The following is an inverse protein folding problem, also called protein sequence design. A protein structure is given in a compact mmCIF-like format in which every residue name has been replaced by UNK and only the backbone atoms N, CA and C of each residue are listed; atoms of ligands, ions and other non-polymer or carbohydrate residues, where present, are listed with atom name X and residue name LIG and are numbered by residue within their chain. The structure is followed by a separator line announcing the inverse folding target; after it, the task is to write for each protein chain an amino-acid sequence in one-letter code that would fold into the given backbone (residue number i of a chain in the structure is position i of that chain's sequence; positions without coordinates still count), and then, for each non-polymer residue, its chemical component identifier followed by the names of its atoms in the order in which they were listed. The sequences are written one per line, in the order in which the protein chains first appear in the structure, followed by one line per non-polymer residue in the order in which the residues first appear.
data_IF_699933984724
#
_entry.id   IF_699933984724
#
_cell.length_a   1.000
_cell.length_b   1.000
_cell.length_c   1.000
_cell.angle_alpha   90.00
_cell.angle_beta   90.00
_cell.angle_gamma   90.00
#
_symmetry.space_group_name_H-M   'P 1'
#
loop_
_entity.id
_entity.type
_entity.pdbx_description
1 polymer ?
#
# COMPACT_ATOMS: atom_id res chain seq x y z
N UNK A 1 -1.53 11.67 -16.58
CA UNK A 1 -1.72 12.57 -17.41
C UNK A 1 -1.10 13.33 -18.09
N UNK A 2 -0.06 13.51 -18.06
CA UNK A 2 0.84 14.41 -18.79
C UNK A 2 1.20 13.96 -20.32
N UNK A 3 0.97 13.01 -21.03
CA UNK A 3 1.27 12.18 -22.45
C UNK A 3 -0.18 12.93 -23.23
N UNK A 4 0.57 13.42 -24.37
CA UNK A 4 -0.86 13.46 -25.45
C UNK A 4 -0.51 12.36 -26.37
N UNK A 5 -1.83 11.53 -26.52
CA UNK A 5 -1.92 10.62 -27.64
C UNK A 5 -1.89 11.10 -28.79
N UNK A 6 -1.60 10.74 -29.99
CA UNK A 6 -1.99 11.15 -31.17
C UNK A 6 -1.46 12.79 -31.49
N UNK A 7 -0.55 12.86 -30.87
CA UNK A 7 -0.56 14.64 -31.41
C UNK A 7 0.34 14.37 -33.19
N UNK A 8 0.02 15.18 -33.86
CA UNK A 8 0.86 15.07 -35.14
C UNK A 8 0.88 17.07 -35.10
N UNK A 9 1.93 17.18 -35.92
CA UNK A 9 2.27 18.48 -36.40
C UNK A 9 1.01 19.30 -36.95
N UNK A 10 -0.14 18.85 -36.75
CA UNK A 10 -1.25 20.07 -37.79
C UNK A 10 -2.16 19.84 -36.28
N UNK A 11 -1.94 18.98 -34.99
CA UNK A 11 -3.06 18.88 -33.73
C UNK A 11 -2.40 18.30 -32.60
N UNK A 12 -2.97 19.00 -31.36
CA UNK A 12 -2.75 19.01 -30.35
C UNK A 12 -3.08 17.96 -29.97
N UNK A 13 -2.43 16.38 -30.06
CA UNK A 13 -2.94 15.58 -29.58
C UNK A 13 -4.06 15.14 -28.14
N UNK A 14 -4.71 13.93 -28.42
CA UNK A 14 -5.57 14.31 -26.85
C UNK A 14 -5.35 13.49 -25.59
N UNK A 15 -5.68 14.26 -24.43
CA UNK A 15 -5.08 13.55 -23.14
C UNK A 15 -6.14 12.85 -22.44
N UNK A 16 -5.79 11.64 -21.99
CA UNK A 16 -6.36 10.57 -21.27
C UNK A 16 -7.10 11.13 -19.88
N UNK A 17 -7.78 11.46 -19.18
CA UNK A 17 -8.04 11.96 -17.83
C UNK A 17 -8.94 11.01 -17.44
N UNK A 18 -9.31 9.93 -17.32
CA UNK A 18 -10.06 8.88 -16.26
C UNK A 18 -9.01 8.05 -15.61
N UNK A 19 -8.10 8.38 -14.41
CA UNK A 19 -7.77 7.38 -13.60
C UNK A 19 -8.68 6.17 -12.98
N UNK A 20 -10.17 6.16 -12.41
CA UNK A 20 -10.29 5.01 -12.57
C UNK A 20 -10.79 4.14 -13.54
N UNK A 21 -10.42 4.04 -14.78
CA UNK A 21 -10.26 3.39 -16.19
C UNK A 21 -8.62 2.66 -15.95
N UNK A 22 -7.60 3.33 -15.83
CA UNK A 22 -6.37 2.67 -15.59
C UNK A 22 -6.61 2.09 -14.48
N UNK A 23 -7.03 2.16 -13.44
CA UNK A 23 -7.00 1.61 -11.80
C UNK A 23 -8.26 -0.02 -12.77
N UNK A 24 -8.91 0.33 -13.23
CA UNK A 24 -9.79 -1.06 -13.74
C UNK A 24 -8.59 -1.84 -14.50
N UNK A 25 -8.27 -1.39 -15.11
CA UNK A 25 -7.04 -2.09 -16.48
C UNK A 25 -6.17 -2.92 -15.36
N UNK A 26 -5.74 -2.10 -14.40
CA UNK A 26 -4.68 -2.82 -13.71
C UNK A 26 -5.42 -4.02 -12.75
N UNK A 27 -6.49 -3.79 -12.09
CA UNK A 27 -6.98 -4.73 -11.34
C UNK A 27 -7.41 -6.02 -12.51
N UNK A 28 -8.20 -5.96 -13.64
CA UNK A 28 -8.27 -7.04 -14.65
C UNK A 28 -6.86 -7.51 -14.97
N UNK A 29 -5.88 -6.84 -15.30
CA UNK A 29 -5.02 -7.46 -15.47
C UNK A 29 -4.25 -8.43 -14.86
N UNK A 30 -4.16 -7.78 -13.38
CA UNK A 30 -4.30 -8.48 -12.00
C UNK A 30 -5.18 -9.79 -11.34
N UNK A 31 -5.96 -9.93 -12.11
CA UNK A 31 -7.31 -10.68 -11.87
C UNK A 31 -7.15 -12.34 -12.86
N UNK A 32 -6.32 -11.61 -14.47
CA UNK A 32 -6.50 -12.51 -15.37
C UNK A 32 -5.14 -13.11 -14.93
N UNK A 33 -4.19 -12.56 -14.62
CA UNK A 33 -2.52 -13.10 -14.36
C UNK A 33 -2.80 -14.11 -12.84
N UNK A 34 -3.53 -13.62 -11.53
CA UNK A 34 -4.05 -14.55 -10.55
C UNK A 34 -4.74 -15.72 -10.89
N UNK A 35 -5.36 -15.56 -11.98
CA UNK A 35 -6.24 -16.27 -12.07
C UNK A 35 -5.74 -18.04 -13.02
N UNK A 36 -4.66 -17.36 -13.91
CA UNK A 36 -3.57 -18.32 -14.92
C UNK A 36 -3.13 -18.72 -14.25
N UNK A 37 -2.20 -18.07 -13.53
CA UNK A 37 -1.08 -18.59 -12.10
C UNK A 37 -1.84 -19.84 -10.92
N UNK A 38 -3.62 -19.69 -11.00
CA UNK A 38 -4.17 -20.26 -10.09
C UNK A 38 -4.82 -21.68 -10.73
N UNK A 39 -4.77 -22.08 -12.14
CA UNK A 39 -5.02 -22.55 -13.46
C UNK A 39 -3.27 -23.16 -13.52
N UNK A 40 -2.75 -23.07 -13.65
CA UNK A 40 -1.21 -23.53 -14.14
C UNK A 40 -0.44 -24.00 -12.92
N UNK A 41 -0.50 -23.23 -11.69
CA UNK A 41 0.42 -23.97 -10.24
C UNK A 41 -0.57 -24.51 -9.67
N UNK A 42 0.14 -25.45 -9.37
CA UNK A 42 -1.10 -26.21 -7.92
C UNK A 42 -1.18 -25.27 -6.87
N UNK A 43 -2.10 -24.72 -6.56
CA UNK A 43 -2.09 -23.83 -5.40
C UNK A 43 -2.51 -24.75 -4.55
N UNK A 44 -2.69 -24.32 -2.94
CA UNK A 44 -3.36 -24.66 -1.41
C UNK A 44 -4.79 -24.62 -1.54
N UNK A 45 -5.34 -25.54 -0.99
CA UNK A 45 -6.48 -25.47 -0.57
C UNK A 45 -7.22 -24.25 -0.20
N UNK A 46 -8.42 -23.72 -1.30
CA UNK A 46 -8.94 -22.27 -0.55
C UNK A 46 -10.18 -22.37 0.31
N UNK A 47 -9.35 -21.97 2.07
CA UNK A 47 -10.20 -22.40 2.95
C UNK A 47 -11.30 -21.06 3.50
N UNK A 48 -11.08 -20.15 2.73
CA UNK A 48 -12.08 -18.37 2.98
C UNK A 48 -12.66 -18.49 2.40
N UNK A 49 -14.07 -18.17 2.81
CA UNK A 49 -15.74 -17.74 2.34
C UNK A 49 -15.11 -16.53 1.13
N UNK A 50 -15.63 -16.92 -0.08
CA UNK A 50 -15.33 -15.84 -1.14
C UNK A 50 -16.01 -14.34 -0.65
N UNK A 51 -16.89 -14.22 -0.02
CA UNK A 51 -17.57 -12.72 0.47
C UNK A 51 -16.43 -12.04 1.32
N UNK A 52 -15.92 -12.72 2.28
CA UNK A 52 -14.79 -12.29 2.66
C UNK A 52 -13.61 -11.43 1.76
N UNK A 53 -13.29 -11.73 0.53
CA UNK A 53 -12.33 -10.89 -0.12
C UNK A 53 -13.28 -9.02 -0.38
N UNK A 54 -14.70 -9.59 -0.65
CA UNK A 54 -15.09 -8.24 -0.80
C UNK A 54 -15.00 -6.81 -0.18
N UNK A 55 -15.08 -7.63 1.29
CA UNK A 55 -14.63 -6.20 2.17
C UNK A 55 -13.34 -6.00 2.49
N UNK A 56 -11.97 -6.25 1.80
CA UNK A 56 -11.18 -6.18 1.67
C UNK A 56 -11.33 -5.43 0.26
N UNK A 57 -12.10 -5.75 -0.62
CA UNK A 57 -11.84 -4.70 -1.70
C UNK A 57 -12.74 -3.95 -1.96
N UNK A 58 -13.88 -3.43 -0.63
CA UNK A 58 -14.49 -2.50 -0.88
C UNK A 58 -13.91 -1.49 0.11
N UNK A 59 -13.13 -1.53 1.28
CA UNK A 59 -12.45 -0.97 1.74
C UNK A 59 -11.29 -0.15 0.74
N UNK A 60 -10.76 -1.24 0.29
CA UNK A 60 -9.83 -0.40 -0.84
C UNK A 60 -9.91 0.37 -1.41
N UNK A 61 -11.27 -0.18 -2.44
CA UNK A 61 -11.96 1.10 -3.15
C UNK A 61 -12.45 2.75 -2.07
N UNK A 62 -12.94 2.52 -1.25
CA UNK A 62 -12.95 3.37 -0.27
C UNK A 62 -11.82 4.40 -0.16
N UNK A 63 -10.97 3.53 0.19
CA UNK A 63 -9.76 4.22 0.39
C UNK A 63 -9.02 5.07 -0.29
N UNK A 64 -8.72 4.59 -1.89
CA UNK A 64 -8.73 4.95 -3.05
C UNK A 64 -9.26 6.61 -3.16
N UNK A 65 -10.51 6.06 -2.88
CA UNK A 65 -11.03 7.51 -3.37
C UNK A 65 -11.45 8.25 -2.24
N UNK A 66 -11.46 8.05 -1.16
CA UNK A 66 -10.77 9.47 -0.13
C UNK A 66 -9.32 9.83 0.13
N UNK A 67 -8.61 8.99 -0.69
CA UNK A 67 -7.23 9.43 -1.05
C UNK A 67 -7.25 10.69 -1.95
N UNK A 68 -8.11 10.09 -2.95
CA UNK A 68 -7.75 11.21 -4.19
C UNK A 68 -8.49 12.46 -4.03
N UNK A 69 -9.77 12.36 -3.20
CA UNK A 69 -10.58 13.58 -2.83
C UNK A 69 -10.13 14.02 -1.75
N UNK A 70 -8.58 13.75 -0.82
CA UNK A 70 -7.96 14.39 -0.14
C UNK A 70 -6.97 15.65 -0.71
N UNK A 71 -6.83 14.90 -2.26
CA UNK A 71 -6.09 15.75 -2.98
C UNK A 71 -6.19 16.80 -3.43
N UNK A 72 -7.70 16.94 -3.15
CA UNK A 72 -8.51 18.79 -4.00
C UNK A 72 -8.53 19.48 -2.66
N UNK A 73 -8.26 18.90 -1.30
CA UNK A 73 -8.28 19.72 0.14
C UNK A 73 -7.32 19.69 0.46
N UNK A 74 -5.94 19.13 0.06
CA UNK A 74 -4.74 18.71 1.25
C UNK A 74 -3.12 18.78 0.11
N UNK A 75 -2.57 19.40 0.11
CA UNK A 75 -1.24 19.27 -0.69
C UNK A 75 -1.06 18.07 -0.49
N UNK A 76 0.11 17.43 -1.57
CA UNK A 76 1.02 16.33 -1.31
C UNK A 76 1.62 15.96 -0.78
N UNK A 77 2.46 17.19 -0.36
CA UNK A 77 3.17 16.96 1.16
C UNK A 77 2.67 16.44 2.26
N UNK A 78 1.06 16.84 2.21
CA UNK A 78 0.48 16.51 4.05
C UNK A 78 0.33 15.11 3.81
N UNK A 79 -0.44 14.86 2.32
CA UNK A 79 -0.95 13.52 2.55
C UNK A 79 0.29 12.41 2.17
N UNK A 80 1.85 12.83 2.38
CA UNK A 80 3.17 11.28 2.08
C UNK A 80 3.27 11.74 3.60
N UNK A 81 3.26 12.49 4.41
CA UNK A 81 3.20 13.08 6.17
C UNK A 81 2.35 11.69 6.49
N UNK A 82 1.28 12.15 6.03
CA UNK A 82 -0.21 11.08 6.77
C UNK A 82 -0.07 9.66 6.34
N UNK A 83 0.39 9.50 5.42
CA UNK A 83 0.64 7.98 4.85
C UNK A 83 2.16 7.63 5.67
N UNK A 84 3.21 8.60 6.37
CA UNK A 84 4.28 8.17 7.07
C UNK A 84 3.39 7.69 8.35
N UNK A 85 2.24 8.30 9.22
CA UNK A 85 1.73 8.41 10.44
C UNK A 85 1.18 7.17 10.32
N UNK A 86 0.55 6.75 9.62
CA UNK A 86 -0.68 5.33 9.35
C UNK A 86 -0.03 4.07 9.96
N UNK A 87 1.36 3.82 10.64
CA UNK A 87 1.72 2.72 10.92
C UNK A 87 1.37 2.57 12.32
N UNK A 88 1.27 3.55 12.84
CA UNK A 88 0.72 3.59 14.20
C UNK A 88 -1.03 3.04 14.56
N UNK A 89 -2.19 3.57 13.56
CA UNK A 89 -3.43 2.65 13.18
C UNK A 89 -3.65 1.67 12.48
N UNK A 90 -2.26 0.73 11.77
CA UNK A 90 -2.62 -0.14 11.39
C UNK A 90 -2.14 -1.35 12.23
N UNK A 91 -1.35 -0.85 13.64
CA UNK A 91 -0.91 -1.57 14.74
C UNK A 91 -2.66 -1.54 15.45
N UNK A 92 -3.03 -0.78 15.93
CA UNK A 92 -4.32 -0.27 16.40
C UNK A 92 -5.82 -1.15 15.81
N UNK A 93 -5.67 -0.92 14.74
CA UNK A 93 -6.73 -1.89 13.67
C UNK A 93 -6.22 -3.29 13.37
N UNK A 94 -4.94 -4.07 13.63
CA UNK A 94 -4.91 -5.49 13.89
C UNK A 94 -5.00 -5.82 15.45
N UNK A 95 -4.90 -5.06 16.29
CA UNK A 95 -5.45 -5.39 17.58
C UNK A 95 -6.95 -5.37 17.67
N UNK A 96 -8.03 -4.61 16.82
CA UNK A 96 -9.70 -4.51 16.18
C UNK A 96 -9.89 -5.82 14.94
N UNK A 97 -9.00 -5.96 14.20
CA UNK A 97 -9.53 -7.33 13.44
C UNK A 97 -8.97 -8.36 13.56
N UNK A 98 -8.06 -8.90 14.09
CA UNK A 98 -7.42 -9.75 14.42
C UNK A 98 -7.17 -10.60 15.75
N UNK A 99 -7.27 -9.73 16.46
CA UNK A 99 -7.25 -9.78 18.19
C UNK A 99 -5.27 -9.91 18.37
N UNK A 100 -4.72 -9.50 17.29
CA UNK A 100 -3.10 -9.27 17.68
C UNK A 100 -2.46 -8.35 18.98
N UNK A 101 -1.84 -8.90 19.38
CA UNK A 101 -1.15 -8.28 20.86
C UNK A 101 0.17 -8.21 20.38
N UNK A 102 0.80 -6.72 20.35
CA UNK A 102 1.63 -5.90 20.28
C UNK A 102 2.61 -6.01 21.35
N UNK A 103 4.14 -6.06 21.22
CA UNK A 103 4.43 -6.24 22.96
C UNK A 103 5.05 -4.42 22.59
N UNK A 104 5.19 -3.82 23.84
CA UNK A 104 5.33 -2.32 24.11
C UNK A 104 6.68 -1.54 23.19
N UNK A 105 7.99 -2.55 22.93
CA UNK A 105 8.90 -2.27 22.56
C UNK A 105 8.22 -2.12 20.46
N UNK A 106 7.45 -2.91 20.37
CA UNK A 106 6.81 -2.57 18.78
C UNK A 106 6.42 -1.47 18.54
N UNK A 107 5.48 -1.04 19.83
CA UNK A 107 4.29 0.42 19.34
C UNK A 107 5.58 1.66 19.46
N UNK A 108 6.68 1.22 20.41
CA UNK A 108 8.12 2.20 20.49
C UNK A 108 8.46 2.43 19.26
N UNK A 109 9.04 1.32 18.57
CA UNK A 109 9.83 1.50 17.49
C UNK A 109 8.84 1.79 16.38
N UNK A 110 7.80 1.77 15.76
CA UNK A 110 6.75 2.12 15.60
C UNK A 110 6.72 3.64 15.17
N UNK A 111 6.60 4.27 16.45
CA UNK A 111 6.43 5.08 16.95
C UNK A 111 7.79 6.21 16.15
N UNK A 112 8.94 5.95 16.92
CA UNK A 112 10.04 6.36 16.33
C UNK A 112 9.93 6.32 15.29
N UNK A 113 9.95 5.87 14.24
CA UNK A 113 9.88 5.58 12.61
C UNK A 113 8.75 6.89 12.22
N UNK A 114 7.86 6.60 12.71
CA UNK A 114 6.70 7.66 12.48
C UNK A 114 7.03 9.33 12.58
N UNK A 115 7.83 9.64 13.62
CA UNK A 115 8.68 10.60 14.16
C UNK A 115 9.49 10.89 13.16
N UNK A 116 10.41 10.31 12.95
CA UNK A 116 11.81 9.82 12.46
C UNK A 116 11.34 10.37 10.81
N UNK A 117 10.16 9.70 10.29
CA UNK A 117 9.55 10.23 8.60
C UNK A 117 9.23 11.34 8.80
N UNK A 118 8.30 11.45 9.60
CA UNK A 118 7.33 12.66 9.81
C UNK A 118 8.74 14.19 9.56
N UNK A 119 9.64 14.43 10.93
CA UNK A 119 10.82 15.47 10.72
C UNK A 119 11.54 15.08 9.10
N UNK A 120 11.90 13.91 8.92
CA UNK A 120 12.53 14.03 7.38
C UNK A 120 11.82 14.57 6.34
N UNK A 121 10.53 14.13 6.61
CA UNK A 121 9.51 14.72 5.05
C UNK A 121 9.13 16.27 5.24
N UNK A 122 8.93 16.75 6.79
CA UNK A 122 8.69 18.37 7.04
C UNK A 122 10.21 19.15 6.35
N UNK A 123 11.14 18.36 6.42
CA UNK A 123 12.42 19.34 6.19
C UNK A 123 13.19 19.56 5.05
N UNK A 124 12.18 18.58 4.26
CA UNK A 124 12.64 18.47 2.89
C UNK A 124 12.18 19.11 1.55
N UNK A 125 10.99 19.20 1.95
CA UNK A 125 10.38 20.02 1.24
C UNK A 125 10.22 21.15 0.76
N UNK A 126 10.17 21.95 -0.20
CA UNK A 126 10.11 23.57 -0.20
C UNK A 126 7.78 23.55 -0.28
N UNK A 127 7.96 24.58 0.57
CA UNK A 127 6.05 24.85 0.72
C UNK A 127 5.79 25.84 -0.93
N UNK A 128 5.19 25.21 -1.26
CA UNK A 128 4.47 25.97 -2.39
C UNK A 128 4.23 26.71 -2.08
N UNK A 129 4.14 28.29 -2.93
CA UNK A 129 3.27 29.57 -2.27
C UNK A 129 1.86 29.79 -2.59
N UNK A 130 1.18 28.20 -3.37
CA UNK A 130 0.27 27.97 -3.65
C UNK A 130 -0.28 26.96 -3.15
N UNK A 131 -0.09 26.13 -1.75
CA UNK A 131 -0.98 25.07 -1.03
C UNK A 131 -2.69 25.85 -0.64
N UNK A 132 -3.38 24.85 -1.07
CA UNK A 132 -4.56 25.06 -0.39
C UNK A 132 -4.49 24.67 0.79
N UNK A 133 -5.08 25.41 1.90
CA UNK A 133 -5.01 25.74 3.65
C UNK A 133 -5.89 24.53 3.81
N UNK A 134 -4.93 23.77 4.67
CA UNK A 134 -5.44 22.35 4.70
C UNK A 134 -6.51 22.40 5.50
N UNK A 135 -8.06 22.04 4.85
CA UNK A 135 -9.40 21.92 5.12
C UNK A 135 -9.86 20.91 5.76
N UNK A 136 -10.92 21.40 7.38
CA UNK A 136 -11.38 20.56 7.63
C UNK A 136 -11.65 19.14 7.18
N UNK A 137 -12.33 19.25 6.11
CA UNK A 137 -13.37 18.46 4.93
C UNK A 137 -11.89 17.44 4.65
N UNK A 138 -10.15 17.80 3.98
CA UNK A 138 -9.14 17.31 3.71
C UNK A 138 -8.74 16.31 4.57
N UNK A 139 -8.81 17.05 6.48
CA UNK A 139 -8.66 16.15 7.14
C UNK A 139 -9.19 14.35 7.44
N UNK A 140 -10.65 15.22 7.70
CA UNK A 140 -11.52 13.78 8.03
C UNK A 140 -11.46 13.08 6.47
N UNK A 141 -11.49 13.40 5.56
CA UNK A 141 -11.08 12.39 4.13
C UNK A 141 -9.89 11.92 4.56
N UNK A 142 -8.37 12.04 4.80
CA UNK A 142 -7.09 11.69 4.89
C UNK A 142 -7.35 10.64 6.69
N UNK A 143 -8.49 10.98 7.15
CA UNK A 143 -8.67 9.80 8.07
C UNK A 143 -9.21 8.81 7.61
N UNK A 144 -9.93 9.12 6.99
CA UNK A 144 -11.18 7.64 6.68
C UNK A 144 -10.00 7.38 5.27
N UNK A 145 -8.90 7.63 4.87
CA UNK A 145 -8.15 7.12 3.94
C UNK A 145 -7.19 6.31 5.11
N UNK A 146 -6.75 6.77 5.89
CA UNK A 146 -5.90 6.17 7.10
C UNK A 146 -6.94 4.63 7.35
N UNK A 147 -8.05 5.13 8.11
CA UNK A 147 -8.84 3.41 8.46
C UNK A 147 -8.69 2.87 7.52
N UNK A 148 -9.67 3.15 6.31
CA UNK A 148 -9.77 2.08 5.17
C UNK A 148 -8.59 1.48 5.01
N UNK A 149 -7.78 1.88 4.91
CA UNK A 149 -5.95 1.56 4.39
C UNK A 149 -5.63 0.72 5.43
N UNK A 150 -5.59 0.95 6.48
CA UNK A 150 -5.31 0.09 7.51
C UNK A 150 -6.34 -1.35 7.80
N UNK A 151 -8.18 -0.99 7.70
CA UNK A 151 -8.57 -1.90 7.64
C UNK A 151 -8.49 -3.12 6.90
N UNK A 152 -8.25 -2.48 5.50
CA UNK A 152 -7.83 -3.56 4.42
C UNK A 152 -6.58 -4.31 4.27
N UNK A 153 -5.27 -3.88 5.20
CA UNK A 153 -3.96 -4.40 5.28
C UNK A 153 -4.52 -5.56 6.46
N UNK A 154 -5.20 -5.05 7.50
CA UNK A 154 -5.63 -5.53 8.57
C UNK A 154 -6.28 -7.35 8.53
N UNK A 155 -7.42 -6.97 7.62
CA UNK A 155 -7.88 -7.77 7.14
C UNK A 155 -7.88 -8.97 5.92
N UNK A 156 -6.65 -8.36 4.90
CA UNK A 156 -5.77 -9.30 4.25
C UNK A 156 -5.03 -9.62 5.41
N UNK A 157 -3.94 -9.58 6.18
CA UNK A 157 -3.71 -10.14 6.99
C UNK A 157 -4.30 -11.83 7.47
N UNK A 158 -5.25 -11.25 8.60
CA UNK A 158 -6.38 -11.73 8.80
C UNK A 158 -6.77 -13.05 7.89
N UNK A 159 -6.84 -13.00 6.70
CA UNK A 159 -7.80 -13.64 5.58
C UNK A 159 -6.14 -14.84 5.78
N UNK A 160 -5.39 -14.62 5.48
CA UNK A 160 -3.90 -15.57 5.26
C UNK A 160 -3.78 -16.47 6.16
N UNK A 161 -5.14 -16.07 7.17
CA UNK A 161 -4.87 -17.03 8.52
C UNK A 161 -5.65 -18.77 8.00
N UNK A 162 -6.71 -18.55 7.11
CA UNK A 162 -7.00 -19.67 5.87
C UNK A 162 -6.22 -20.36 5.14
N UNK A 163 -5.03 -20.07 5.25
CA UNK A 163 -3.37 -21.38 4.75
C UNK A 163 -3.50 -20.86 2.94
N UNK A 164 -4.10 -19.82 2.49
CA UNK A 164 -4.02 -19.63 1.44
C UNK A 164 -2.62 -19.02 0.80
N UNK A 165 -2.68 -18.81 -0.60
CA UNK A 165 -1.29 -18.07 -1.40
C UNK A 165 -1.93 -16.88 -1.40
N UNK A 166 -0.50 -16.28 -1.65
CA UNK A 166 -1.22 -14.77 -2.20
C UNK A 166 -1.80 -14.52 -3.73
N UNK A 167 -1.29 -15.47 -4.61
CA UNK A 167 -2.09 -15.19 -5.94
C UNK A 167 -3.39 -15.25 -5.38
N UNK A 168 -3.58 -16.25 -4.54
CA UNK A 168 -5.38 -16.52 -4.44
C UNK A 168 -5.72 -15.57 -3.65
N UNK A 169 -5.70 -14.94 -2.78
CA UNK A 169 -5.71 -13.83 -2.08
C UNK A 169 -5.73 -12.46 -3.36
N UNK A 170 -5.04 -12.58 -4.06
CA UNK A 170 -4.64 -11.01 -5.78
C UNK A 170 -6.32 -11.52 -6.40
N UNK A 171 -6.22 -13.14 -6.58
CA UNK A 171 -7.29 -12.92 -7.56
C UNK A 171 -8.76 -12.55 -6.75
N UNK A 172 -9.02 -13.39 -5.53
CA UNK A 172 -10.25 -12.66 -4.68
C UNK A 172 -10.37 -11.00 -4.56
N UNK A 173 -9.21 -10.88 -4.03
CA UNK A 173 -9.49 -9.00 -3.89
C UNK A 173 -9.66 -8.40 -5.34
N UNK A 174 -9.11 -8.65 -6.46
CA UNK A 174 -9.16 -7.91 -7.43
C UNK A 174 -10.93 -8.55 -8.25
N UNK A 175 -10.73 -9.45 -7.69
CA UNK A 175 -12.33 -9.95 -8.46
C UNK A 175 -13.56 -9.10 -8.01
N UNK A 176 -13.59 -8.67 -6.94
CA UNK A 176 -14.60 -7.76 -6.11
C UNK A 176 -14.05 -6.70 -6.65
N UNK A 177 -12.52 -6.09 -6.11
CA UNK A 177 -12.33 -4.85 -6.63
C UNK A 177 -12.53 -4.27 -8.20
N UNK A 178 -13.05 -5.42 -9.47
CA UNK A 178 -12.94 -5.43 -10.57
C UNK A 178 -15.14 -4.75 -10.29
N UNK A 179 -15.19 -5.69 -10.21
CA UNK A 179 -16.77 -5.92 -9.55
C UNK A 179 -17.62 -4.13 -9.65
N UNK A 180 -16.78 -3.65 -7.97
CA UNK A 180 -17.18 -2.52 -7.29
C UNK A 180 -16.58 -0.95 -8.10
N UNK A 181 -15.85 -1.32 -9.00
CA UNK A 181 -14.64 -0.31 -9.98
C UNK A 181 -15.41 -0.07 -11.53
N UNK A 182 -16.32 -1.25 -11.75
CA UNK A 182 -16.80 -1.31 -12.98
C UNK A 182 -18.28 -0.58 -13.02
N UNK A 183 -18.97 -1.38 -11.31
CA UNK A 183 -20.23 -0.27 -11.14
C UNK A 183 -19.95 1.13 -11.30
N UNK A 184 -18.72 1.36 -10.65
CA UNK A 184 -18.65 3.48 -10.71
C UNK A 184 -18.33 3.64 -11.84
N UNK A 185 -17.77 2.75 -12.92
CA UNK A 185 -17.14 3.24 -13.79
C UNK A 185 -18.35 3.79 -15.21
N UNK A 186 -19.59 2.65 -15.18
CA UNK A 186 -21.10 2.51 -15.52
C UNK A 186 -21.37 3.84 -14.86
N UNK A 187 -21.32 4.10 -14.01
CA UNK A 187 -22.75 5.24 -13.25
C UNK A 187 -22.43 6.51 -14.13
N UNK A 188 -21.16 6.62 -14.20
CA UNK A 188 -20.13 7.96 -14.64
C UNK A 188 -19.81 7.81 -16.04
N UNK A 189 -20.44 6.98 -17.11
CA UNK A 189 -20.02 6.75 -18.61
C UNK A 189 -18.82 6.57 -18.90
N UNK A 190 -17.73 6.78 -17.80
CA UNK A 190 -16.73 6.97 -18.37
C UNK A 190 -15.74 5.34 -18.75
N UNK A 191 -16.60 4.21 -18.69
CA UNK A 191 -16.01 2.63 -18.95
C UNK A 191 -15.98 3.17 -20.62
N UNK A 192 -17.45 3.60 -21.26
CA UNK A 192 -16.77 3.33 -22.71
C UNK A 192 -16.42 4.44 -23.27
N UNK A 193 -16.10 5.26 -22.39
CA UNK A 193 -15.10 6.57 -22.71
C UNK A 193 -13.48 5.92 -23.01
N UNK A 194 -13.23 5.43 -22.05
CA UNK A 194 -12.13 4.76 -21.53
C UNK A 194 -11.51 3.62 -22.72
N UNK A 195 -12.99 2.97 -23.12
CA UNK A 195 -12.58 1.87 -23.99
C UNK A 195 -12.13 2.03 -25.44
N UNK A 196 -13.00 3.90 -26.07
CA UNK A 196 -13.07 4.08 -26.78
C UNK A 196 -11.69 4.76 -27.08
N UNK A 197 -11.16 5.35 -26.52
CA UNK A 197 -9.92 6.07 -25.90
C UNK A 197 -8.83 4.84 -26.64
N UNK A 198 -8.81 3.90 -26.10
CA UNK A 198 -8.08 2.63 -26.19
C UNK A 198 -7.89 2.06 -27.61
N UNK A 199 -9.28 2.02 -28.26
CA UNK A 199 -8.98 1.30 -29.48
C UNK A 199 -8.84 2.54 -30.59
N UNK A 200 -8.71 4.05 -30.18
CA UNK A 200 -8.48 4.63 -31.24
C UNK A 200 -6.79 5.36 -31.11
N UNK A 201 -6.44 4.91 -29.90
CA UNK A 201 -4.94 5.07 -29.35
C UNK A 201 -4.28 3.79 -29.06
N UNK A 202 -3.08 3.02 -29.86
CA UNK A 202 -2.83 1.46 -29.28
C UNK A 202 -1.55 1.99 -28.50
N UNK A 203 -0.83 2.76 -28.46
CA UNK A 203 0.35 3.32 -27.87
C UNK A 203 -0.31 3.91 -26.48
N UNK A 204 -1.96 4.01 -26.23
CA UNK A 204 -2.27 4.20 -24.87
C UNK A 204 -2.44 2.91 -24.32
N UNK A 205 -2.73 1.90 -25.20
CA UNK A 205 -3.03 0.53 -24.76
C UNK A 205 -1.59 -0.47 -24.62
N UNK A 206 -0.31 -0.07 -24.85
CA UNK A 206 0.55 -0.34 -24.53
C UNK A 206 1.41 0.19 -22.99
N UNK A 207 1.01 1.85 -22.88
CA UNK A 207 1.26 2.22 -21.99
C UNK A 207 0.20 1.46 -20.72
N UNK A 208 -0.47 0.96 -20.63
CA UNK A 208 -1.71 0.65 -20.17
C UNK A 208 -1.04 -0.64 -19.68
N UNK A 209 -0.96 -1.32 -20.59
CA UNK A 209 -0.59 -2.61 -20.29
C UNK A 209 0.84 -2.84 -19.69
N UNK A 210 1.61 -2.15 -19.93
CA UNK A 210 2.57 -1.73 -19.02
C UNK A 210 2.62 -1.42 -18.11
N UNK A 211 1.90 -0.50 -17.13
CA UNK A 211 1.60 -0.03 -16.01
C UNK A 211 0.81 -1.41 -15.39
N UNK A 212 -0.10 -1.78 -15.70
CA UNK A 212 -1.18 -3.00 -15.43
C UNK A 212 -0.01 -4.42 -15.09
N UNK A 213 1.29 -4.46 -16.08
CA UNK A 213 2.02 -5.71 -15.50
C UNK A 213 3.28 -5.78 -14.14
N UNK A 214 3.93 -4.00 -14.65
CA UNK A 214 4.01 -3.77 -13.33
C UNK A 214 2.90 -3.70 -11.96
N UNK A 215 2.00 -3.51 -11.78
CA UNK A 215 1.14 -2.93 -11.25
C UNK A 215 1.19 -4.61 -10.41
N UNK A 216 0.09 -5.13 -11.16
CA UNK A 216 0.58 -6.35 -11.21
C UNK A 216 1.54 -7.32 -10.27
N UNK A 217 2.61 -7.09 -11.11
CA UNK A 217 3.56 -7.96 -9.61
C UNK A 217 3.71 -7.09 -8.49
N UNK A 218 4.19 -6.03 -8.74
CA UNK A 218 3.62 -4.88 -7.10
C UNK A 218 2.76 -5.85 -6.30
N UNK A 219 1.88 -5.69 -6.99
CA UNK A 219 0.39 -6.33 -5.47
C UNK A 219 1.10 -8.09 -5.17
N UNK A 220 1.39 -8.46 -6.14
CA UNK A 220 1.80 -9.85 -5.70
C UNK A 220 2.89 -9.90 -4.21
N UNK A 221 3.87 -8.87 -4.54
CA UNK A 221 4.83 -8.25 -3.62
C UNK A 221 3.95 -7.72 -2.47
N UNK A 222 3.17 -7.42 -2.49
CA UNK A 222 1.90 -6.52 -1.13
C UNK A 222 1.57 -7.94 -0.45
N UNK A 223 1.05 -8.68 -1.34
CA UNK A 223 0.30 -9.95 -0.75
C UNK A 223 0.95 -10.79 -0.08
N UNK A 224 2.10 -10.94 -0.86
CA UNK A 224 3.83 -11.81 -0.21
C UNK A 224 3.77 -11.37 1.17
N UNK A 225 4.28 -10.08 1.39
CA UNK A 225 4.49 -9.20 2.23
C UNK A 225 3.72 -9.38 3.30
N UNK A 226 2.51 -9.10 3.35
CA UNK A 226 1.36 -9.57 3.98
C UNK A 226 1.07 -10.95 4.59
N UNK A 227 1.33 -11.79 3.37
CA UNK A 227 1.22 -13.16 3.83
C UNK A 227 2.64 -13.19 5.06
N UNK A 228 3.52 -12.89 4.64
CA UNK A 228 4.88 -13.37 5.76
C UNK A 228 5.00 -12.79 6.56
N UNK A 229 5.37 -11.40 6.84
CA UNK A 229 5.28 -10.40 7.60
C UNK A 229 4.22 -9.87 8.30
N UNK A 230 2.90 -9.93 7.95
CA UNK A 230 1.93 -9.34 9.02
C UNK A 230 1.89 -7.88 8.07
N UNK A 231 0.58 -6.95 8.48
CA UNK A 231 -0.21 -5.87 8.36
C UNK A 231 0.77 -4.82 8.77
N UNK A 232 0.95 -4.99 10.01
CA UNK A 232 2.26 -3.68 10.71
C UNK A 232 3.54 -3.86 10.05
N UNK A 233 4.22 -5.20 9.67
CA UNK A 233 5.66 -4.57 9.01
C UNK A 233 5.39 -4.47 7.53
N UNK A 234 4.58 -5.17 6.82
CA UNK A 234 3.62 -4.05 5.44
C UNK A 234 3.99 -2.96 5.77
N UNK A 235 3.20 -1.91 6.08
CA UNK A 235 3.01 -1.05 6.41
C UNK A 235 4.57 -0.63 6.59
N UNK A 236 5.18 -0.80 7.56
CA UNK A 236 6.65 -0.15 7.47
C UNK A 236 7.54 -0.48 6.73
N UNK A 237 7.34 -1.29 5.71
CA UNK A 237 8.46 -1.56 4.52
C UNK A 237 7.77 -0.36 3.63
N UNK A 238 6.43 0.11 3.39
CA UNK A 238 6.16 0.68 2.78
C UNK A 238 6.21 2.52 3.02
N UNK A 239 6.42 2.95 4.53
CA UNK A 239 6.87 3.92 5.31
C UNK A 239 7.75 3.85 4.64
N UNK A 240 8.74 3.21 5.07
CA UNK A 240 10.43 3.56 4.59
C UNK A 240 10.98 3.37 3.29
N UNK A 241 10.32 2.43 2.34
CA UNK A 241 10.33 3.04 0.50
C UNK A 241 9.84 4.32 0.62
N UNK A 242 9.11 4.92 0.61
CA UNK A 242 8.29 6.42 0.70
C UNK A 242 9.47 7.10 1.16
N UNK A 243 10.14 7.06 2.47
CA UNK A 243 11.35 7.85 2.71
C UNK A 243 12.48 8.05 2.42
N UNK A 244 13.06 6.44 1.58
CA UNK A 244 13.92 6.25 0.90
C UNK A 244 13.98 7.18 -0.75
N UNK A 245 12.63 6.86 -1.01
CA UNK A 245 12.22 7.91 -2.54
C UNK A 245 12.60 9.06 -2.80
N UNK A 246 12.19 9.51 -1.14
CA UNK A 246 11.97 11.34 -0.67
C UNK A 246 13.63 11.36 -0.70
N UNK A 247 14.28 10.96 0.18
CA UNK A 247 15.58 10.72 0.47
C UNK A 247 17.05 10.81 -1.00
N UNK A 248 16.26 9.88 -1.63
CA UNK A 248 17.14 9.46 -3.08
C UNK A 248 16.99 10.83 -3.97
N UNK A 249 15.62 11.00 -3.86
CA UNK A 249 15.18 12.59 -4.94
C UNK A 249 15.94 14.29 -4.50
N UNK A 250 16.20 13.85 -2.82
CA UNK A 250 16.99 15.13 -2.35
C UNK A 250 18.33 14.91 -2.70
N UNK A 251 18.85 13.58 -3.04
CA UNK A 251 20.20 13.64 -3.23
C UNK A 251 20.53 13.73 -4.50
N UNK A 252 19.92 13.30 -5.15
CA UNK A 252 19.94 13.59 -6.68
C UNK A 252 19.66 15.03 -7.12
N UNK A 253 18.43 16.01 -6.80
CA UNK A 253 18.06 16.68 -7.21
C UNK A 253 18.60 17.95 -6.55
N UNK A 254 19.99 17.55 -5.45
CA UNK A 254 20.71 18.62 -4.65
C UNK A 254 19.95 19.18 -3.81
N UNK A 255 18.54 19.28 -3.40
CA UNK A 255 17.46 20.00 -2.29
C UNK A 255 18.67 19.58 -1.00
N UNK A 256 18.74 21.00 -0.41
CA UNK A 256 19.73 21.19 1.26
C UNK A 256 18.54 20.49 1.87
N UNK A 257 19.11 19.22 2.47
CA UNK A 257 18.30 18.35 3.77
C UNK A 257 18.94 19.51 4.98
N UNK A 258 17.98 20.06 5.37
CA UNK A 258 17.99 20.51 6.80
C UNK A 258 18.51 19.85 7.71
N UNK A 259 19.46 20.10 9.00
CA UNK A 259 20.03 19.25 10.23
C UNK A 259 18.81 18.72 10.81
N UNK A 260 17.55 19.31 10.66
CA UNK A 260 16.46 18.60 11.02
C UNK A 260 16.06 16.96 10.14
N UNK A 261 16.12 17.74 8.72
CA UNK A 261 16.24 16.14 8.18
C UNK A 261 16.93 15.39 8.42
N UNK A 262 18.10 15.36 8.44
CA UNK A 262 19.24 14.56 8.94
C UNK A 262 18.97 13.71 10.20
N UNK A 263 19.10 14.69 11.47
CA UNK A 263 18.29 13.98 12.45
C UNK A 263 17.28 13.23 12.11
N UNK A 264 16.09 13.10 11.76
CA UNK A 264 15.01 12.70 11.39
C UNK A 264 15.15 11.29 10.25
N UNK A 265 16.70 10.93 9.46
CA UNK A 265 16.71 10.11 8.59
C UNK A 265 17.39 9.05 10.30
N UNK A 266 18.41 9.80 10.89
CA UNK A 266 19.07 9.02 12.02
C UNK A 266 18.28 8.19 12.95
N UNK A 267 17.15 8.97 13.36
CA UNK A 267 16.08 8.07 14.47
C UNK A 267 15.36 7.30 13.22
N UNK A 268 15.17 7.27 12.13
CA UNK A 268 14.60 6.25 11.71
C UNK A 268 15.82 5.23 11.48
N UNK A 269 16.68 5.38 11.21
CA UNK A 269 17.41 3.95 11.19
C UNK A 269 17.84 3.06 12.86
N UNK A 270 18.08 4.19 13.65
CA UNK A 270 17.92 4.00 14.90
C UNK A 270 16.77 2.97 14.95
N UNK A 271 16.04 3.50 14.80
CA UNK A 271 14.34 2.63 15.19
C UNK A 271 14.47 1.72 14.85
N UNK A 272 15.06 1.29 13.54
CA UNK A 272 15.10 -0.10 12.29
C UNK A 272 16.31 -0.88 12.92
N UNK A 273 16.90 -0.40 13.62
CA UNK A 273 18.24 -1.17 14.25
C UNK A 273 17.62 -1.73 15.32
N UNK A 274 17.00 -0.48 16.61
CA UNK A 274 16.56 -1.35 17.77
C UNK A 274 15.60 -2.67 17.87
N UNK A 275 14.46 -2.28 16.19
CA UNK A 275 13.74 -3.12 16.43
C UNK A 275 14.13 -4.54 15.77
N UNK A 276 15.14 -4.64 15.06
CA UNK A 276 15.88 -5.49 14.48
C UNK A 276 16.34 -6.31 15.50
N UNK A 277 17.10 -5.51 16.53
CA UNK A 277 17.78 -6.41 18.03
C UNK A 277 17.10 -6.65 18.72
N UNK A 278 16.03 -6.28 19.09
CA UNK A 278 15.33 -6.58 19.90
C UNK A 278 14.36 -7.93 19.66
N UNK A 279 13.82 -7.95 18.14
CA UNK A 279 13.35 -9.11 17.63
C UNK A 279 14.57 -10.44 17.32
N UNK A 280 15.78 -9.96 17.74
CA UNK A 280 16.97 -10.89 17.46
C UNK A 280 16.70 -11.95 19.10
N UNK A 281 16.82 -10.49 20.11
CA UNK A 281 17.05 -10.63 21.42
C UNK A 281 15.44 -11.78 21.81
N UNK A 282 14.17 -11.73 21.33
CA UNK A 282 13.38 -12.21 21.70
C UNK A 282 13.50 -13.50 21.07
N UNK A 283 14.03 -13.76 19.57
CA UNK A 283 13.77 -15.03 19.48
C UNK A 283 15.02 -15.80 19.93
N UNK A 284 15.71 -15.56 20.03
CA UNK A 284 16.97 -15.93 20.95
C UNK A 284 16.59 -16.23 22.99
N UNK A 285 15.49 -15.54 23.43
CA UNK A 285 15.12 -15.67 24.97
C UNK A 285 14.21 -16.82 24.87
N UNK A 286 12.99 -16.78 23.54
CA UNK A 286 11.97 -17.88 23.37
C UNK A 286 12.61 -19.27 22.75
N UNK A 287 14.15 -19.61 22.42
CA UNK A 287 14.79 -20.57 21.83
C UNK A 287 15.86 -21.17 23.46
N UNK A 288 15.72 -20.32 24.24
CA UNK A 288 16.32 -20.56 25.37
C UNK A 288 15.41 -21.71 26.60
N UNK A 289 14.02 -20.65 26.11
CA UNK A 289 12.95 -21.57 27.33
C UNK A 289 12.00 -22.69 27.07
N UNK A 290 12.71 -23.60 26.02
CA UNK A 290 12.40 -24.48 25.67
C UNK A 290 13.36 -25.79 26.44
N UNK A 291 12.82 -26.07 27.65
CA UNK A 291 13.97 -27.20 28.31
C UNK A 291 14.15 -28.45 27.69
N UNK A 292 15.43 -28.94 26.90
CA UNK A 292 15.60 -30.38 26.74
C UNK A 292 15.60 -31.07 27.60
N UNK A 293 14.30 -31.49 27.32
CA UNK A 293 13.22 -33.05 28.85
C UNK A 293 14.49 -33.71 28.07
N UNK A 294 15.74 -34.20 28.85
CA UNK A 294 16.34 -35.19 29.53
C UNK A 294 15.90 -36.87 29.22
N UNK A 295 15.83 -38.08 28.53
CA UNK A 295 15.44 -38.77 28.14
C UNK A 295 15.85 -39.62 29.73
N UNK A 296 14.96 -40.01 30.30
CA UNK A 296 15.10 -40.34 31.88
C UNK A 296 15.57 -42.08 31.37
N UNK A 297 16.38 -42.50 32.21
CA UNK A 297 17.47 -43.42 32.07
C UNK A 297 16.37 -44.58 32.58
N UNK A 298 16.19 -45.42 31.51
CA UNK A 298 15.43 -46.43 32.34
C UNK A 298 16.06 -48.14 32.22
N UNK A 299 16.21 -47.87 33.76
CA UNK A 299 16.98 -49.29 34.39
C UNK A 299 16.18 -51.19 33.39
#
# INVERSE_FOLDING_TARGET
MTRSYGATATSPGERFTDSQFLVLMNRVLALIVAGLSCVLCKQPRHGAPMYRYSFASLSNVLSSWCQYEALKFVSFPTQVLAKASKVIPVMLMGKLVSRRSYEHWEYLTATLISIGVSMFLLSSGPEPRSSPATTLSGLILLAGYIAFDSFTSNWQDALFAYKMSSVQMMFGVNFFSCLFTVGSLLEQGALLEGTRFMGRHSEFAAHALLLSICSACGQLFIFYTIGQFGAAVFTIIMTLRQAFAILLSCLLYGHTVTVVGGLGVAVVFAALLLRVYARGRLKQRGKKAVPVESPVQKV
#
